data_IF_065798949471
#
_entry.id   IF_065798949471
#
_cell.length_a   1.000
_cell.length_b   1.000
_cell.length_c   1.000
_cell.angle_alpha   90.00
_cell.angle_beta   90.00
_cell.angle_gamma   90.00
#
_symmetry.space_group_name_H-M   'P 1'
#
loop_
_entity.id
_entity.type
_entity.pdbx_description
1 polymer ?
#
# COMPACT_ATOMS: atom_id res chain seq x y z
N UNK A 1 -11.95 -19.52 -14.78
CA UNK A 1 -12.90 -18.44 -14.47
C UNK A 1 -12.62 -17.49 -13.64
N UNK A 2 -12.91 -18.09 -12.04
CA UNK A 2 -13.00 -17.53 -10.74
C UNK A 2 -11.31 -17.23 -10.36
N UNK A 3 -10.00 -18.12 -10.98
CA UNK A 3 -9.03 -17.73 -10.69
C UNK A 3 -8.34 -16.66 -11.38
N UNK A 4 -8.97 -16.55 -12.26
CA UNK A 4 -8.05 -15.41 -13.28
C UNK A 4 -8.74 -13.98 -12.53
N UNK A 5 -9.68 -13.80 -11.96
CA UNK A 5 -10.16 -12.45 -11.83
C UNK A 5 -9.50 -12.09 -10.31
N UNK A 6 -9.29 -12.89 -9.01
CA UNK A 6 -8.12 -12.87 -8.02
C UNK A 6 -6.81 -12.51 -8.28
N UNK A 7 -6.38 -13.43 -9.57
CA UNK A 7 -4.84 -12.50 -9.77
C UNK A 7 -5.31 -11.14 -10.27
N UNK A 8 -5.73 -10.30 -10.99
CA UNK A 8 -5.72 -9.18 -11.39
C UNK A 8 -5.82 -8.32 -10.76
N UNK A 9 -6.40 -8.33 -9.44
CA UNK A 9 -6.97 -7.42 -8.29
C UNK A 9 -5.41 -7.16 -7.40
N UNK A 10 -4.66 -8.07 -7.27
CA UNK A 10 -3.46 -8.01 -6.92
C UNK A 10 -2.39 -7.61 -7.23
N UNK A 11 -2.23 -7.32 -8.03
CA UNK A 11 -1.27 -7.04 -9.59
C UNK A 11 -1.47 -5.43 -9.61
N UNK A 12 -2.41 -4.50 -8.90
CA UNK A 12 -2.46 -3.27 -9.22
C UNK A 12 -1.54 -2.36 -8.02
N UNK A 13 -1.23 -2.92 -6.92
CA UNK A 13 -0.57 -2.21 -5.84
C UNK A 13 0.84 -2.45 -5.98
N UNK A 14 1.52 -1.49 -6.22
CA UNK A 14 3.12 -1.71 -6.09
C UNK A 14 3.00 -2.07 -4.26
N UNK A 15 4.40 -2.24 -4.08
CA UNK A 15 4.57 -3.09 -2.35
C UNK A 15 4.50 -1.75 -1.65
N UNK A 16 4.63 -0.48 -1.98
CA UNK A 16 4.47 0.79 -1.13
C UNK A 16 2.70 1.16 -0.46
N UNK A 17 1.85 0.66 -1.51
CA UNK A 17 0.73 0.60 -0.89
C UNK A 17 -0.08 0.66 0.50
N UNK A 18 0.93 -0.43 0.93
CA UNK A 18 0.46 -1.11 1.93
C UNK A 18 1.32 -0.42 3.30
N UNK A 19 2.68 -0.10 2.59
CA UNK A 19 3.54 0.71 3.27
C UNK A 19 3.62 2.17 3.69
N UNK A 20 2.44 2.61 3.24
CA UNK A 20 2.02 4.25 3.42
C UNK A 20 2.14 4.62 5.07
N UNK A 21 2.08 3.84 5.65
CA UNK A 21 2.47 4.13 7.47
C UNK A 21 4.02 4.81 7.57
N UNK A 22 4.80 3.98 6.62
CA UNK A 22 6.19 4.70 6.83
C UNK A 22 7.09 5.51 5.92
N UNK A 23 5.96 5.97 5.34
CA UNK A 23 6.62 7.06 4.21
C UNK A 23 6.16 8.25 5.43
N UNK A 24 7.22 9.09 5.27
CA UNK A 24 7.50 10.08 6.00
C UNK A 24 6.81 11.45 5.14
N UNK A 25 5.96 12.34 5.43
CA UNK A 25 5.40 13.57 4.33
C UNK A 25 6.43 14.60 3.94
N UNK A 26 6.87 15.16 5.72
CA UNK A 26 7.35 16.12 5.90
C UNK A 26 8.69 16.19 6.64
N UNK A 27 9.52 14.96 6.82
CA UNK A 27 10.53 14.86 7.34
C UNK A 27 11.14 13.54 6.94
N UNK A 28 12.43 12.97 7.22
CA UNK A 28 13.04 12.44 6.72
C UNK A 28 13.40 11.30 7.79
N UNK A 29 13.85 10.09 7.46
CA UNK A 29 14.61 9.39 8.74
C UNK A 29 16.11 9.67 8.87
N UNK A 30 16.73 9.93 9.67
CA UNK A 30 17.82 10.66 9.50
C UNK A 30 18.80 9.77 11.06
N UNK A 31 19.58 9.58 10.40
CA UNK A 31 20.84 8.56 11.05
C UNK A 31 22.28 9.32 11.34
N UNK A 32 22.57 9.75 12.64
CA UNK A 32 24.05 10.05 12.20
C UNK A 32 24.54 8.97 13.14
N UNK A 33 25.22 8.69 12.49
CA UNK A 33 26.53 7.51 12.93
C UNK A 33 27.45 8.49 13.58
N UNK A 34 27.99 7.31 14.67
CA UNK A 34 29.21 7.83 15.48
C UNK A 34 30.91 7.55 15.12
N UNK A 35 30.47 6.39 14.69
CA UNK A 35 31.83 5.98 13.52
C UNK A 35 32.19 6.14 12.44
N UNK A 36 31.63 7.22 11.56
CA UNK A 36 31.30 7.73 10.17
C UNK A 36 31.58 8.94 10.03
N UNK A 37 31.70 9.60 9.11
CA UNK A 37 31.81 11.18 8.51
C UNK A 37 30.84 11.38 7.80
N UNK A 38 29.62 11.15 8.24
CA UNK A 38 28.24 11.96 7.54
C UNK A 38 27.06 11.28 8.08
N UNK A 39 26.23 12.41 7.94
CA UNK A 39 24.63 12.13 8.28
C UNK A 39 24.02 11.35 7.25
N UNK A 40 23.30 10.46 7.09
CA UNK A 40 22.44 9.54 6.36
C UNK A 40 20.68 10.15 6.55
N UNK A 41 20.29 10.35 5.46
CA UNK A 41 19.07 10.80 5.04
C UNK A 41 18.13 9.88 3.98
N UNK A 42 16.90 9.02 5.27
CA UNK A 42 16.32 8.13 3.79
C UNK A 42 14.99 8.26 3.93
N UNK A 43 14.07 8.12 3.01
CA UNK A 43 12.85 7.82 2.50
C UNK A 43 12.37 6.79 2.42
N UNK A 44 10.86 6.06 2.98
CA UNK A 44 10.53 4.55 2.42
C UNK A 44 9.58 5.23 1.41
N UNK A 45 9.40 4.19 0.17
CA UNK A 45 8.24 4.69 -0.61
C UNK A 45 7.96 6.03 -1.12
N UNK A 46 8.65 6.98 -0.97
CA UNK A 46 9.43 7.68 -1.68
C UNK A 46 10.55 8.74 -1.63
N UNK A 47 10.22 10.23 -2.14
CA UNK A 47 11.74 11.24 -2.07
C UNK A 47 12.04 11.30 -0.83
N UNK A 48 13.22 11.68 -0.40
CA UNK A 48 14.00 12.17 0.80
C UNK A 48 13.44 13.72 0.47
N UNK A 49 13.30 14.79 1.60
CA UNK A 49 12.38 15.99 1.88
C UNK A 49 13.85 16.96 1.46
N UNK A 50 14.99 16.78 3.11
CA UNK A 50 15.83 17.25 3.33
C UNK A 50 16.74 17.84 2.59
N UNK A 51 16.93 19.24 2.67
CA UNK A 51 17.65 20.56 2.01
C UNK A 51 18.80 20.52 1.42
N UNK A 52 19.05 19.05 0.96
CA UNK A 52 20.61 18.75 -0.04
C UNK A 52 20.18 19.68 -1.36
N UNK A 53 21.54 19.96 -1.81
CA UNK A 53 21.71 21.14 -2.97
C UNK A 53 21.56 19.87 -4.86
N UNK A 54 20.75 19.15 -4.26
CA UNK A 54 20.54 18.16 -5.48
C UNK A 54 19.30 17.50 -6.07
N UNK A 55 18.82 17.60 -6.83
CA UNK A 55 17.77 17.05 -7.71
C UNK A 55 17.20 15.77 -6.99
N UNK A 56 15.57 16.04 -6.18
CA UNK A 56 15.14 15.30 -5.26
C UNK A 56 14.23 14.57 -5.84
N UNK A 57 13.42 14.73 -7.28
CA UNK A 57 12.92 14.14 -7.14
C UNK A 57 12.45 12.23 -7.40
N UNK A 58 13.85 11.88 -7.74
CA UNK A 58 14.40 10.76 -7.24
C UNK A 58 15.33 9.88 -6.75
N UNK A 59 15.04 10.32 -5.84
CA UNK A 59 16.07 9.84 -4.37
C UNK A 59 15.54 9.75 -3.43
N UNK A 60 15.68 8.37 -2.71
CA UNK A 60 14.88 7.43 -1.83
C UNK A 60 15.97 7.52 -0.43
N UNK A 61 17.32 7.34 -0.60
CA UNK A 61 18.70 7.14 0.25
C UNK A 61 19.38 8.20 -0.43
N UNK A 62 20.18 8.99 0.58
CA UNK A 62 21.27 9.56 0.71
C UNK A 62 22.17 9.78 1.92
N UNK A 63 23.41 9.66 1.74
CA UNK A 63 24.47 10.01 2.25
C UNK A 63 25.37 11.09 2.58
N UNK A 64 25.34 11.97 3.25
CA UNK A 64 26.30 13.56 3.05
C UNK A 64 27.05 13.20 4.17
N UNK A 65 28.56 13.15 3.15
CA UNK A 65 29.60 12.71 3.72
C UNK A 65 30.82 14.28 3.94
N UNK A 66 30.61 13.94 5.39
CA UNK A 66 31.65 15.31 5.73
C UNK A 66 33.21 15.29 5.41
N UNK A 67 33.33 14.13 5.12
CA UNK A 67 34.86 13.47 4.40
C UNK A 67 34.77 14.46 3.51
N UNK A 68 33.79 13.71 2.31
CA UNK A 68 34.43 14.37 0.49
C UNK A 68 33.50 15.63 0.87
N UNK A 69 33.34 16.44 1.53
CA UNK A 69 32.06 17.45 1.12
C UNK A 69 31.40 17.29 0.12
N UNK A 70 30.73 16.32 0.25
CA UNK A 70 30.03 15.81 -1.55
C UNK A 70 28.79 15.30 -0.56
N UNK A 71 27.66 14.76 -1.32
CA UNK A 71 26.33 14.06 -1.03
C UNK A 71 26.45 12.93 -1.73
N UNK A 72 26.59 11.94 -1.58
CA UNK A 72 26.02 10.07 -2.18
C UNK A 72 25.16 9.63 -2.42
N UNK A 73 24.89 9.54 -3.67
CA UNK A 73 23.40 8.96 -4.14
C UNK A 73 23.57 7.08 -3.48
N UNK A 74 22.66 6.77 -2.41
CA UNK A 74 22.82 4.98 -2.08
C UNK A 74 21.28 4.65 -2.80
N UNK A 75 20.49 5.68 -3.32
CA UNK A 75 18.68 4.29 -3.38
C UNK A 75 18.31 5.44 -4.58
N UNK A 76 17.93 5.22 -5.69
CA UNK A 76 16.07 6.04 -6.44
C UNK A 76 15.15 5.35 -5.92
N UNK A 77 14.34 5.91 -6.16
CA UNK A 77 12.90 5.47 -5.96
C UNK A 77 12.29 4.54 -6.55
N UNK A 78 12.58 4.36 -8.33
CA UNK A 78 12.51 3.86 -9.04
C UNK A 78 13.04 2.03 -9.34
N UNK A 79 14.19 1.98 -8.53
CA UNK A 79 14.51 0.94 -8.22
C UNK A 79 14.63 0.42 -7.02
N UNK A 80 13.63 1.10 -6.31
CA UNK A 80 13.05 0.54 -4.66
C UNK A 80 12.17 -1.04 -5.00
N UNK A 81 13.07 -2.01 -4.17
CA UNK A 81 12.26 -3.30 -4.40
C UNK A 81 12.43 -3.40 -2.67
N UNK A 82 11.19 -4.48 -2.86
CA UNK A 82 10.52 -4.42 -1.64
C UNK A 82 10.39 -6.27 -1.04
N UNK A 83 10.82 -6.91 -0.46
CA UNK A 83 11.16 -8.49 -0.06
C UNK A 83 10.38 -8.60 1.29
N UNK A 84 9.54 -9.50 1.44
CA UNK A 84 8.47 -9.19 3.13
C UNK A 84 9.54 -10.89 3.28
N UNK A 85 9.98 -11.10 4.37
CA UNK A 85 10.65 -12.21 5.38
C UNK A 85 8.54 -13.01 5.15
N UNK A 86 9.51 -14.44 4.86
CA UNK A 86 7.92 -15.77 5.08
C UNK A 86 7.22 -15.44 6.84
N UNK A 87 8.22 -14.68 7.77
CA UNK A 87 7.59 -14.47 9.11
C UNK A 87 6.47 -13.30 8.68
N UNK A 88 6.97 -12.70 8.20
CA UNK A 88 6.00 -11.64 7.73
C UNK A 88 6.42 -10.49 9.04
N UNK A 89 7.21 -10.74 9.69
CA UNK A 89 7.54 -9.75 10.69
C UNK A 89 8.90 -8.87 10.71
N UNK A 90 9.20 -9.05 9.16
CA UNK A 90 10.08 -8.45 8.38
C UNK A 90 9.88 -7.70 7.36
N UNK A 91 10.31 -6.65 7.06
CA UNK A 91 10.42 -6.20 5.16
C UNK A 91 11.95 -5.79 5.11
N UNK A 92 12.37 -6.19 3.80
CA UNK A 92 13.58 -5.59 3.49
C UNK A 92 13.25 -4.75 1.90
N UNK A 93 13.88 -3.39 2.41
CA UNK A 93 13.38 -2.30 1.20
C UNK A 93 15.22 -2.59 0.46
N UNK A 94 15.27 -2.72 -0.98
CA UNK A 94 16.42 -2.89 -1.78
C UNK A 94 16.60 -1.58 -2.44
N UNK A 95 17.46 -0.91 -2.59
CA UNK A 95 17.38 0.48 -3.49
C UNK A 95 18.63 0.28 -4.22
N UNK A 96 18.98 0.58 -5.54
CA UNK A 96 20.33 0.92 -5.65
C UNK A 96 20.46 2.14 -6.60
N UNK A 97 21.70 2.57 -6.45
CA UNK A 97 22.70 3.95 -6.21
C UNK A 97 23.16 4.42 -7.43
N UNK A 98 23.93 4.98 -6.79
CA UNK A 98 24.77 5.05 -8.29
C UNK A 98 25.93 4.27 -8.36
N UNK A 99 26.29 4.03 -9.68
CA UNK A 99 27.47 3.46 -10.21
C UNK A 99 28.74 4.46 -10.14
N UNK A 100 29.75 4.09 -9.19
CA UNK A 100 30.93 4.30 -8.99
C UNK A 100 32.13 3.63 -9.71
N UNK A 101 32.26 3.64 -11.27
CA UNK A 101 33.34 3.25 -12.49
C UNK A 101 32.39 1.51 -12.32
N UNK A 102 32.96 0.78 -11.78
CA UNK A 102 32.39 -0.76 -11.82
C UNK A 102 32.00 -1.44 -11.17
N UNK A 103 31.51 -0.35 -9.75
CA UNK A 103 30.70 -0.75 -8.71
C UNK A 103 29.68 -0.08 -8.30
N UNK A 104 28.60 -0.96 -8.07
CA UNK A 104 26.96 -0.37 -7.56
C UNK A 104 26.85 -0.11 -6.67
N UNK A 105 26.84 1.33 -6.14
CA UNK A 105 26.34 1.49 -4.25
C UNK A 105 24.77 1.15 -4.14
N UNK A 106 24.78 0.24 -3.49
CA UNK A 106 23.46 -0.22 -3.01
C UNK A 106 23.17 -0.29 -1.62
N UNK A 107 21.66 0.62 -1.29
CA UNK A 107 21.17 0.24 0.21
C UNK A 107 20.25 -0.56 0.44
N UNK A 108 20.55 -1.38 1.18
CA UNK A 108 18.94 -2.33 2.38
C UNK A 108 18.47 -1.92 3.59
N UNK A 109 16.92 -1.42 3.13
CA UNK A 109 16.82 -1.28 4.49
C UNK A 109 15.79 -2.13 4.93
N UNK A 110 16.23 -2.74 6.46
CA UNK A 110 15.09 -3.89 6.80
C UNK A 110 14.65 -2.92 8.26
N UNK A 111 13.33 -3.46 7.91
CA UNK A 111 12.06 -2.91 8.57
C UNK A 111 11.49 -4.16 10.09
N UNK A 112 11.71 -4.38 10.73
CA UNK A 112 11.44 -5.36 11.90
C UNK A 112 10.51 -4.91 13.12
N UNK A 113 9.06 -5.49 12.52
CA UNK A 113 8.08 -5.54 13.99
C UNK A 113 8.26 -5.46 14.76
N UNK A 114 8.19 -4.34 15.84
CA UNK A 114 8.41 -4.07 17.28
C UNK A 114 7.24 -3.15 17.79
N UNK A 115 6.88 -3.24 19.39
CA UNK A 115 6.14 -2.63 20.00
C UNK A 115 6.38 -1.34 20.00
N UNK A 116 7.81 -0.80 20.15
CA UNK A 116 8.50 0.25 20.25
C UNK A 116 9.17 0.92 18.87
N UNK A 117 8.77 2.48 18.25
CA UNK A 117 9.86 2.68 17.23
C UNK A 117 10.96 3.27 18.46
N UNK A 118 11.85 2.01 18.58
CA UNK A 118 13.30 2.22 18.77
C UNK A 118 13.81 1.90 17.61
N UNK A 119 14.69 2.98 17.27
CA UNK A 119 15.32 3.61 16.25
C UNK A 119 17.23 2.90 16.80
N UNK A 120 17.30 1.90 17.03
CA UNK A 120 18.24 1.02 17.02
C UNK A 120 18.89 0.86 15.53
N UNK A 121 18.77 2.13 15.07
CA UNK A 121 19.54 1.85 13.81
C UNK A 121 21.17 1.53 13.54
N UNK A 122 21.49 0.30 13.04
CA UNK A 122 22.82 -0.60 12.85
C UNK A 122 22.98 -0.51 11.60
N UNK A 123 23.89 0.70 11.38
CA UNK A 123 24.40 0.83 9.62
C UNK A 123 25.13 -0.39 9.79
N UNK A 124 25.07 -1.64 8.87
CA UNK A 124 26.27 -2.41 8.75
C UNK A 124 26.77 -2.28 6.82
N UNK A 125 27.85 -2.37 7.32
CA UNK A 125 28.33 -1.86 5.72
C UNK A 125 28.96 -3.59 5.08
N UNK A 126 28.11 -4.52 4.25
CA UNK A 126 29.27 -4.91 3.71
C UNK A 126 29.70 -4.06 2.50
N UNK A 127 30.52 -5.17 1.52
CA UNK A 127 30.92 -4.85 0.26
C UNK A 127 30.41 -4.09 -0.76
N UNK A 128 30.29 -2.83 -0.31
CA UNK A 128 29.78 -2.21 -1.49
C UNK A 128 27.78 -1.38 -1.17
N UNK A 129 27.38 -2.45 -0.38
CA UNK A 129 26.19 -2.54 0.45
C UNK A 129 25.94 -1.97 1.52
N UNK A 130 25.09 -0.88 1.90
CA UNK A 130 24.78 -0.47 3.37
C UNK A 130 23.68 -1.10 3.40
N UNK A 131 23.49 -1.31 4.89
CA UNK A 131 22.53 -2.45 5.32
C UNK A 131 22.21 -1.29 6.51
N UNK A 132 20.90 -0.84 6.84
CA UNK A 132 20.37 -0.45 8.18
C UNK A 132 18.68 -1.32 8.30
N UNK A 133 19.35 -1.83 9.69
CA UNK A 133 18.05 -2.04 10.22
C UNK A 133 17.20 -1.65 11.28
N UNK A 134 15.87 -1.31 11.16
CA UNK A 134 15.56 -0.86 13.34
C UNK A 134 13.97 -1.26 12.96
N UNK A 135 13.44 -1.28 14.11
CA UNK A 135 12.56 -1.70 14.46
C UNK A 135 10.98 -0.60 14.35
N UNK A 136 9.60 -1.30 14.20
CA UNK A 136 8.81 -0.01 13.96
C UNK A 136 7.32 -0.98 14.22
N UNK A 137 6.50 -0.51 14.88
CA UNK A 137 5.29 -1.17 14.81
C UNK A 137 4.46 -0.91 13.86
N UNK A 138 4.75 -0.23 12.62
CA UNK A 138 4.37 -0.30 11.66
C UNK A 138 4.20 -1.42 10.27
N UNK A 139 5.41 -2.14 10.95
CA UNK A 139 5.91 -3.39 10.33
C UNK A 139 4.93 -4.35 10.91
N UNK A 140 4.73 -4.27 12.04
CA UNK A 140 3.51 -5.88 12.22
C UNK A 140 2.38 -6.27 11.83
N UNK A 141 1.83 -4.95 10.85
CA UNK A 141 0.99 -4.98 10.28
C UNK A 141 0.75 -5.83 8.58
N UNK A 142 1.66 -6.23 8.25
CA UNK A 142 2.09 -6.49 7.40
C UNK A 142 1.25 -7.54 6.76
N UNK A 143 0.22 -8.55 7.33
CA UNK A 143 -0.74 -9.22 7.35
C UNK A 143 -1.55 -8.80 6.13
N UNK A 144 -1.35 -8.37 4.95
CA UNK A 144 -2.05 -8.74 3.66
C UNK A 144 -2.53 -10.22 3.07
N UNK A 145 -3.83 -9.97 4.49
CA UNK A 145 -4.96 -10.94 4.26
C UNK A 145 -6.14 -9.86 3.16
N UNK A 146 -6.38 -10.48 1.68
CA UNK A 146 -6.98 -9.79 0.81
C UNK A 146 -8.70 -9.95 1.84
N UNK A 147 -9.89 -9.34 1.64
CA UNK A 147 -10.97 -9.74 2.70
C UNK A 147 -11.41 -10.65 2.31
N UNK A 148 -10.95 -11.89 2.27
CA UNK A 148 -11.37 -12.89 1.92
C UNK A 148 -12.86 -13.51 2.01
N UNK A 149 -13.61 -13.01 3.37
CA UNK A 149 -14.94 -13.04 3.55
C UNK A 149 -15.80 -12.53 2.73
N UNK A 150 -15.23 -10.95 2.36
CA UNK A 150 -15.99 -10.03 1.43
C UNK A 150 -15.88 -10.35 -0.49
N UNK A 151 -14.76 -11.42 -0.39
CA UNK A 151 -14.59 -11.69 -1.75
C UNK A 151 -15.53 -12.71 -2.29
N UNK A 152 -15.55 -14.07 -1.14
CA UNK A 152 -16.67 -15.31 -1.10
C UNK A 152 -17.84 -14.47 -0.99
N UNK A 153 -18.55 -13.61 0.08
CA UNK A 153 -19.68 -13.04 0.00
C UNK A 153 -20.17 -12.63 -1.03
N UNK A 154 -19.14 -11.50 -1.74
CA UNK A 154 -19.61 -11.10 -3.33
C UNK A 154 -19.72 -11.97 -4.23
N UNK A 155 -18.93 -13.55 -4.42
CA UNK A 155 -19.38 -14.04 -5.46
C UNK A 155 -20.49 -15.11 -5.18
N UNK A 156 -20.28 -15.19 -3.96
CA UNK A 156 -21.87 -16.17 -4.02
C UNK A 156 -22.55 -15.49 -3.73
N UNK A 157 -22.81 -13.92 -3.79
CA UNK A 157 -24.14 -12.96 -4.01
C UNK A 157 -24.55 -12.66 -5.46
N UNK A 158 -23.24 -12.58 -6.20
CA UNK A 158 -22.95 -12.32 -7.64
C UNK A 158 -23.47 -14.07 -8.46
N UNK A 159 -23.31 -15.11 -8.42
CA UNK A 159 -23.60 -16.26 -8.43
C UNK A 159 -25.52 -16.63 -8.14
N UNK A 160 -25.51 -16.33 -7.13
CA UNK A 160 -26.87 -16.37 -7.24
C UNK A 160 -27.42 -15.52 -7.74
N UNK A 161 -27.28 -14.47 -8.36
CA UNK A 161 -28.31 -13.47 -9.06
C UNK A 161 -27.96 -14.05 -10.61
N UNK A 162 -27.33 -14.31 -10.76
CA UNK A 162 -27.09 -14.96 -11.91
C UNK A 162 -27.96 -16.30 -12.06
N UNK A 163 -27.95 -17.51 -10.93
CA UNK A 163 -29.13 -18.55 -11.12
C UNK A 163 -30.54 -17.80 -10.83
N UNK A 164 -30.72 -16.92 -10.16
CA UNK A 164 -31.92 -16.41 -10.46
C UNK A 164 -32.44 -15.69 -11.80
N UNK A 165 -31.65 -15.19 -12.65
CA UNK A 165 -32.35 -14.72 -13.94
C UNK A 165 -32.48 -15.82 -14.85
N UNK A 166 -31.44 -16.61 -14.69
CA UNK A 166 -31.06 -18.18 -15.95
C UNK A 166 -32.61 -18.68 -15.49
N UNK A 167 -33.01 -18.76 -13.98
CA UNK A 167 -34.31 -19.76 -13.79
C UNK A 167 -36.01 -18.86 -14.27
N UNK A 168 -35.37 -17.57 -14.19
CA UNK A 168 -36.39 -16.83 -13.53
C UNK A 168 -36.85 -16.51 -15.35
N UNK A 169 -36.33 -16.20 -16.15
CA UNK A 169 -35.92 -16.07 -17.43
C UNK A 169 -36.73 -17.10 -18.15
N UNK A 170 -35.76 -18.45 -17.95
CA UNK A 170 -36.52 -19.84 -18.51
C UNK A 170 -37.69 -19.99 -18.26
N UNK A 171 -38.03 -19.69 -16.77
CA UNK A 171 -39.85 -20.05 -16.76
C UNK A 171 -40.62 -18.95 -16.92
N UNK A 172 -39.99 -17.36 -17.31
CA UNK A 172 -40.98 -16.93 -18.03
C UNK A 172 -41.34 -16.55 -19.59
N UNK A 173 -40.14 -17.61 -19.93
CA UNK A 173 -40.04 -17.62 -22.01
C UNK A 173 -41.07 -19.04 -22.24
N UNK A 174 -40.25 -20.38 -21.38
CA UNK A 174 -40.81 -21.44 -21.61
C UNK A 174 -42.16 -22.24 -20.88
N UNK A 175 -42.73 -21.42 -19.87
CA UNK A 175 -43.77 -21.89 -19.24
C UNK A 175 -44.93 -20.44 -19.67
N UNK A 176 -44.31 -19.34 -19.10
CA UNK A 176 -45.60 -18.11 -19.17
C UNK A 176 -45.50 -17.72 -20.72
N UNK A 177 -44.70 -17.57 -21.41
CA UNK A 177 -44.69 -17.27 -22.33
C UNK A 177 -44.52 -15.72 -22.74
N UNK A 178 -44.06 -15.27 -21.92
CA UNK A 178 -43.97 -13.78 -21.30
C UNK A 178 -43.11 -12.98 -22.39
N UNK A 179 -43.45 -11.94 -23.34
CA UNK A 179 -42.51 -11.13 -24.04
C UNK A 179 -42.13 -9.90 -23.99
N UNK A 180 -41.25 -10.12 -24.78
CA UNK A 180 -40.37 -8.16 -23.98
C UNK A 180 -39.93 -7.82 -22.66
N UNK A 181 -40.21 -6.70 -21.69
CA UNK A 181 -39.43 -6.67 -20.60
C UNK A 181 -40.01 -7.27 -19.47
N UNK A 182 -41.22 -8.09 -19.46
CA UNK A 182 -42.03 -8.73 -18.78
C UNK A 182 -40.63 -10.22 -18.46
N UNK A 183 -40.18 -10.42 -19.67
CA UNK A 183 -39.12 -11.90 -19.17
C UNK A 183 -38.19 -11.57 -18.24
N UNK A 184 -37.49 -10.06 -17.51
CA UNK A 184 -37.36 -10.25 -16.58
C UNK A 184 -37.47 -10.53 -15.11
N UNK A 185 -37.42 -11.43 -14.76
CA UNK A 185 -38.24 -11.13 -13.23
C UNK A 185 -38.13 -9.98 -12.22
N UNK A 186 -38.93 -9.66 -11.67
CA UNK A 186 -38.87 -8.21 -11.36
C UNK A 186 -38.24 -6.93 -11.67
N UNK A 187 -38.44 -6.70 -12.86
CA UNK A 187 -37.66 -5.79 -13.44
C UNK A 187 -37.78 -4.51 -12.64
N UNK A 188 -38.77 -4.30 -12.45
CA UNK A 188 -38.95 -2.84 -11.17
C UNK A 188 -37.73 -2.84 -10.44
N UNK A 189 -37.70 -4.01 -9.60
CA UNK A 189 -36.72 -4.21 -8.48
C UNK A 189 -35.29 -3.65 -8.99
N UNK A 190 -35.15 -4.79 -10.44
CA UNK A 190 -33.69 -4.36 -10.73
C UNK A 190 -33.14 -2.94 -11.61
N UNK A 191 -34.29 -2.37 -12.20
CA UNK A 191 -34.28 -1.23 -12.79
C UNK A 191 -33.97 0.03 -11.75
N UNK A 192 -34.80 -0.34 -9.94
CA UNK A 192 -34.49 0.88 -9.13
C UNK A 192 -32.99 0.56 -8.43
N UNK A 193 -32.19 -0.64 -8.37
CA UNK A 193 -31.22 -1.00 -7.80
C UNK A 193 -30.07 0.19 -7.69
N UNK A 194 -29.23 0.50 -9.21
CA UNK A 194 -28.09 1.19 -10.01
C UNK A 194 -28.41 2.51 -8.78
N UNK A 195 -29.52 3.43 -8.72
CA UNK A 195 -30.09 4.31 -8.07
C UNK A 195 -29.74 4.18 -6.40
N UNK A 196 -30.44 2.98 -5.95
CA UNK A 196 -30.21 2.64 -4.09
C UNK A 196 -28.64 2.31 -4.57
N UNK A 197 -27.55 2.02 -4.87
CA UNK A 197 -26.51 1.84 -4.92
C UNK A 197 -25.43 2.89 -4.76
N UNK A 198 -26.36 4.22 -5.50
CA UNK A 198 -25.25 5.58 -5.68
C UNK A 198 -25.50 5.88 -4.50
N UNK A 199 -26.91 5.99 -4.13
CA UNK A 199 -27.23 6.77 -2.44
C UNK A 199 -26.61 5.90 -1.67
N UNK A 200 -26.36 4.60 -1.12
CA UNK A 200 -25.60 4.18 -0.58
C UNK A 200 -23.57 4.47 -0.47
N UNK A 201 -23.36 4.56 -1.79
CA UNK A 201 -22.21 5.25 -1.80
C UNK A 201 -22.03 6.67 -1.37
N UNK A 202 -22.79 7.64 -1.71
CA UNK A 202 -23.02 8.88 -1.35
C UNK A 202 -22.91 8.92 0.19
N UNK A 203 -23.80 8.49 1.01
CA UNK A 203 -24.12 7.98 2.38
C UNK A 203 -22.41 7.64 2.89
N UNK A 204 -21.96 6.69 1.92
CA UNK A 204 -20.51 5.92 3.04
C UNK A 204 -19.34 6.47 2.57
N UNK A 205 -19.11 7.57 1.33
CA UNK A 205 -18.25 8.31 0.71
C UNK A 205 -18.40 9.84 1.29
N UNK A 206 -19.40 10.28 1.13
CA UNK A 206 -19.46 11.52 0.71
C UNK A 206 -19.65 12.39 1.94
N UNK A 207 -20.31 12.18 3.88
CA UNK A 207 -20.19 12.40 4.62
C UNK A 207 -19.87 11.89 5.64
N UNK A 208 -18.37 11.87 6.27
CA UNK A 208 -18.36 12.17 7.44
C UNK A 208 -19.26 12.48 8.57
N UNK A 209 -19.94 12.28 9.09
CA UNK A 209 -20.77 12.74 10.33
C UNK A 209 -19.83 14.08 10.72
N UNK A 210 -20.25 15.33 10.94
CA UNK A 210 -19.38 16.54 11.31
C UNK A 210 -19.86 16.21 13.18
N UNK A 211 -18.61 16.43 13.64
CA UNK A 211 -18.03 15.47 14.80
C UNK A 211 -19.31 16.07 15.71
N UNK A 212 -19.68 14.90 16.30
CA UNK A 212 -20.87 15.03 17.55
C UNK A 212 -20.52 16.20 18.43
N UNK A 213 -21.25 17.35 18.94
CA UNK A 213 -21.27 18.44 19.58
C UNK A 213 -21.71 18.25 20.68
N UNK A 214 -21.18 17.41 21.59
CA UNK A 214 -21.85 16.72 23.10
C UNK A 214 -20.71 17.37 24.17
N UNK A 215 -19.54 18.11 23.95
CA UNK A 215 -18.50 18.65 24.81
C UNK A 215 -19.06 20.07 25.82
N UNK A 216 -20.64 20.23 25.34
CA UNK A 216 -20.66 21.92 25.77
C UNK A 216 -21.93 21.63 26.55
N UNK A 217 -22.33 20.70 27.13
CA UNK A 217 -23.09 19.77 28.52
C UNK A 217 -22.69 19.71 29.88
N UNK A 218 -22.06 20.56 30.33
CA UNK A 218 -21.87 20.39 31.90
C UNK A 218 -21.70 21.62 32.71
N UNK A 219 -22.86 21.80 32.90
CA UNK A 219 -22.94 22.90 34.04
C UNK A 219 -23.26 21.99 35.52
#
# INVERSE_FOLDING_TARGET
MLTTLLLIAAALGGPCKYLKDLHRKNNDYHVTRQDADGDLYFNLCGHVDSDLSIDKSDISVVLNSTTFESVIVLGYTHTETVTISEDKNKVSFHYDGQSLSTLLLSALVEVSCGLDTSANIQPSKSDYMFIFSFTSPYACNISEGFPIVGVILCSILVAGIILYFVIGISLNIFVFKRNGMEIFPNFKFWYGLPRLVLDGMEFTFCCKKPGSEYQNLSV
#
